data_IF_174248568915
#
_entry.id   IF_174248568915
#
_cell.length_a   1.000
_cell.length_b   1.000
_cell.length_c   1.000
_cell.angle_alpha   90.00
_cell.angle_beta   90.00
_cell.angle_gamma   90.00
#
_symmetry.space_group_name_H-M   'P 1'
#
loop_
_entity.id
_entity.type
_entity.pdbx_description
1 polymer ?
#
# COMPACT_ATOMS: atom_id res chain seq x y z
N UNK A 1 -6.85 -2.08 4.69
CA UNK A 1 -6.31 -1.64 5.56
C UNK A 1 -6.89 -0.15 5.78
N UNK A 2 -6.83 -0.12 7.39
CA UNK A 2 -8.08 0.74 7.54
C UNK A 2 -7.49 1.55 8.85
N UNK A 3 -6.44 1.18 9.21
CA UNK A 3 -5.73 1.94 10.76
C UNK A 3 -6.15 3.16 11.35
N UNK A 4 -5.45 3.83 9.67
CA UNK A 4 -5.32 5.29 10.00
C UNK A 4 -6.74 5.55 9.99
N UNK A 5 -7.70 5.78 9.43
CA UNK A 5 -9.31 6.12 9.62
C UNK A 5 -9.29 5.95 10.89
N UNK A 6 -9.15 4.51 11.59
CA UNK A 6 -9.25 4.65 12.71
C UNK A 6 -9.28 5.21 14.13
N UNK A 7 -7.52 5.69 13.80
CA UNK A 7 -6.90 6.59 14.83
C UNK A 7 -7.04 8.16 14.48
N UNK A 8 -7.35 8.51 13.50
CA UNK A 8 -7.80 9.99 13.38
C UNK A 8 -8.99 10.45 12.95
N UNK A 9 -9.99 9.53 12.36
CA UNK A 9 -11.39 9.75 11.26
C UNK A 9 -12.47 8.81 11.48
N UNK A 10 -12.45 8.55 12.97
CA UNK A 10 -13.22 7.66 13.22
C UNK A 10 -14.98 7.82 12.80
N UNK A 11 -15.05 8.80 12.95
CA UNK A 11 -17.04 8.73 12.41
C UNK A 11 -16.61 8.55 10.44
N UNK A 12 -15.43 8.32 9.66
CA UNK A 12 -15.35 7.83 8.81
C UNK A 12 -15.34 6.47 9.37
N UNK A 13 -14.10 5.77 10.19
CA UNK A 13 -14.04 4.44 10.19
C UNK A 13 -15.16 3.56 10.46
N UNK A 14 -16.41 4.06 10.98
CA UNK A 14 -17.49 3.71 12.36
C UNK A 14 -18.35 3.90 10.58
N UNK A 15 -18.18 4.79 9.65
CA UNK A 15 -19.21 4.46 8.64
C UNK A 15 -19.26 3.65 7.47
N UNK A 16 -17.42 3.30 7.18
CA UNK A 16 -16.63 2.49 6.56
C UNK A 16 -17.12 0.86 7.17
N UNK A 17 -17.45 0.88 8.36
CA UNK A 17 -17.77 -0.26 8.96
C UNK A 17 -16.82 -1.82 8.76
N UNK A 18 -15.53 -1.23 8.83
CA UNK A 18 -14.46 -2.13 7.98
C UNK A 18 -14.54 -3.96 8.52
N UNK A 19 -14.97 -3.81 9.91
CA UNK A 19 -14.62 -5.01 10.51
C UNK A 19 -16.25 -5.93 10.42
N UNK A 20 -17.42 -5.52 10.31
CA UNK A 20 -18.48 -6.46 10.40
C UNK A 20 -19.32 -6.40 8.99
N UNK A 21 -18.50 -5.93 7.72
CA UNK A 21 -19.51 -5.62 6.76
C UNK A 21 -18.39 -5.38 5.39
N UNK A 22 -18.08 -6.41 4.56
CA UNK A 22 -17.44 -5.76 3.66
C UNK A 22 -17.87 -4.82 3.07
N UNK A 23 -16.76 -3.98 1.94
CA UNK A 23 -17.32 -2.71 0.89
C UNK A 23 -18.03 -3.89 -0.26
N UNK A 24 -19.29 -3.52 -0.76
CA UNK A 24 -19.41 -4.64 -2.10
C UNK A 24 -18.88 -4.52 -3.57
N UNK A 25 -19.12 -3.00 -3.52
CA UNK A 25 -18.49 -2.23 -4.77
C UNK A 25 -18.21 -0.46 -5.03
N UNK A 26 -17.40 -0.19 -5.68
CA UNK A 26 -17.55 1.70 -5.15
C UNK A 26 -18.75 2.29 -4.75
N UNK A 27 -19.63 2.36 -5.56
CA UNK A 27 -21.04 2.62 -4.89
C UNK A 27 -21.30 2.28 -3.48
N UNK A 28 -21.24 1.14 -2.53
CA UNK A 28 -21.50 1.00 -1.62
C UNK A 28 -20.25 1.75 -0.54
N UNK A 29 -19.03 1.70 -1.33
CA UNK A 29 -18.03 2.57 -0.83
C UNK A 29 -18.10 4.03 -0.76
N UNK A 30 -18.59 4.77 -1.34
CA UNK A 30 -18.81 5.90 -1.90
C UNK A 30 -19.72 6.38 -0.60
N UNK A 31 -21.03 5.62 -0.61
CA UNK A 31 -22.21 5.76 0.23
C UNK A 31 -22.33 5.48 1.83
N UNK A 32 -20.77 5.44 1.91
CA UNK A 32 -19.88 5.19 3.55
C UNK A 32 -19.01 5.82 3.86
N UNK A 33 -18.93 7.08 2.82
CA UNK A 33 -17.81 7.81 2.99
C UNK A 33 -16.40 7.97 2.54
N UNK A 34 -16.06 7.13 1.41
CA UNK A 34 -15.29 6.89 0.61
C UNK A 34 -14.84 7.78 -0.19
N UNK A 35 -15.53 8.75 -0.69
CA UNK A 35 -15.39 9.85 -1.22
C UNK A 35 -14.01 10.71 -0.51
N UNK A 36 -14.36 10.63 1.20
CA UNK A 36 -12.92 11.71 1.96
C UNK A 36 -11.93 11.55 1.33
N UNK A 37 -11.30 12.86 1.38
CA UNK A 37 -10.27 13.07 1.21
C UNK A 37 -9.27 13.00 2.63
N UNK A 38 -8.08 11.93 2.21
CA UNK A 38 -7.25 11.49 3.37
C UNK A 38 -5.79 11.96 2.77
N UNK A 39 -5.00 13.24 3.38
CA UNK A 39 -4.23 13.04 3.21
C UNK A 39 -2.99 12.61 3.53
N UNK A 40 -2.92 11.94 4.66
CA UNK A 40 -1.88 10.82 4.93
C UNK A 40 -2.29 9.48 3.98
N UNK A 41 -3.04 9.47 3.21
CA UNK A 41 -3.45 8.31 2.16
C UNK A 41 -2.74 9.09 0.39
N UNK A 42 -1.99 10.33 0.44
CA UNK A 42 -1.64 11.15 -0.50
C UNK A 42 -0.12 11.38 -0.24
N UNK A 43 0.62 11.08 -1.76
CA UNK A 43 1.84 11.86 -1.87
C UNK A 43 1.46 13.40 -1.90
N UNK A 44 2.45 14.18 -0.59
CA UNK A 44 2.41 15.53 0.06
C UNK A 44 2.88 16.33 -1.85
N UNK A 45 3.48 15.50 -2.65
CA UNK A 45 3.96 16.28 -3.79
C UNK A 45 2.77 15.44 -5.21
N UNK A 46 2.29 15.37 -5.27
CA UNK A 46 1.04 14.41 -6.31
C UNK A 46 -0.05 15.69 -6.34
N UNK A 47 0.32 16.24 -8.07
CA UNK A 47 -0.98 17.22 -7.98
C UNK A 47 -1.95 17.33 -8.93
N UNK A 48 -1.98 15.92 -8.90
CA UNK A 48 -3.41 15.15 -9.53
C UNK A 48 -4.30 15.48 -8.77
N UNK A 49 -5.71 15.17 -8.92
CA UNK A 49 -7.08 15.45 -8.50
C UNK A 49 -6.80 14.45 -6.87
N UNK A 50 -7.68 14.71 -5.65
CA UNK A 50 -8.00 14.26 -5.05
C UNK A 50 -8.89 12.95 -4.67
N UNK A 51 -9.69 13.06 -5.52
CA UNK A 51 -10.58 11.73 -5.77
C UNK A 51 -10.09 11.02 -7.81
N UNK A 52 -10.57 9.66 -7.08
CA UNK A 52 -10.27 9.12 -8.62
C UNK A 52 -11.53 9.69 -9.87
N UNK A 53 -11.63 9.15 -11.09
CA UNK A 53 -13.07 9.22 -11.41
C UNK A 53 -13.81 9.40 -11.17
N UNK A 54 -14.01 8.18 -10.41
CA UNK A 54 -15.70 7.78 -9.98
C UNK A 54 -15.96 8.59 -8.50
N UNK A 55 -14.93 9.48 -7.94
CA UNK A 55 -15.41 10.20 -6.78
C UNK A 55 -14.52 10.02 -5.77
N UNK A 56 -14.21 8.40 -5.49
CA UNK A 56 -13.28 7.85 -4.38
C UNK A 56 -12.44 8.87 -4.12
N UNK A 57 -11.96 8.96 -2.52
CA UNK A 57 -11.04 9.38 -2.53
C UNK A 57 -9.76 9.15 -2.85
N UNK A 58 -8.75 9.56 -3.65
CA UNK A 58 -7.11 9.11 -3.95
C UNK A 58 -6.44 8.45 -2.82
N UNK A 59 -5.61 7.57 -3.25
CA UNK A 59 -4.05 6.85 -2.36
C UNK A 59 -3.07 6.97 -3.35
N UNK A 60 -1.92 6.96 -3.20
CA UNK A 60 -0.54 6.66 -3.69
C UNK A 60 -0.12 5.76 -3.33
N UNK A 61 -0.67 4.59 -2.04
CA UNK A 61 0.08 3.49 -1.78
C UNK A 61 -0.78 2.46 -1.91
N UNK A 62 0.12 1.01 -2.63
CA UNK A 62 -0.49 -0.33 -2.61
C UNK A 62 0.06 -0.91 -1.61
N UNK A 63 -0.57 -2.43 -0.58
CA UNK A 63 -0.15 -2.96 0.40
C UNK A 63 0.56 -4.08 -0.82
N UNK A 64 1.48 -4.79 0.36
CA UNK A 64 1.91 -6.13 -0.21
C UNK A 64 0.92 -7.15 -0.21
N UNK A 65 0.81 -7.82 -1.89
CA UNK A 65 0.14 -8.90 -1.64
C UNK A 65 -0.06 -10.32 -0.12
N UNK A 66 1.59 -10.29 -0.43
CA UNK A 66 1.64 -11.82 0.62
C UNK A 66 1.66 -11.15 2.12
N UNK A 67 1.48 -10.12 2.36
CA UNK A 67 1.47 -9.43 3.64
C UNK A 67 -0.13 -9.77 3.40
N UNK A 68 -0.83 -8.71 2.65
CA UNK A 68 -2.40 -8.46 3.10
C UNK A 68 -3.27 -8.80 2.43
N UNK A 69 -2.93 -9.77 0.88
CA UNK A 69 -4.33 -10.41 0.68
C UNK A 69 -4.81 -12.13 1.41
N UNK A 70 -4.21 -12.14 2.67
CA UNK A 70 -4.64 -13.24 3.92
C UNK A 70 -4.23 -12.75 5.22
N UNK A 71 -4.94 -13.38 6.14
CA UNK A 71 -4.85 -13.00 7.68
C UNK A 71 -3.64 -13.30 8.11
N UNK A 72 -2.61 -12.37 7.71
CA UNK A 72 -0.57 -12.98 8.13
C UNK A 72 -1.10 -12.20 9.24
N UNK A 73 -0.59 -12.87 10.51
CA UNK A 73 0.19 -13.03 11.99
C UNK A 73 1.58 -12.20 11.46
N UNK A 74 2.08 -11.47 12.53
CA UNK A 74 3.37 -10.92 12.40
C UNK A 74 4.59 -11.70 12.86
N UNK A 75 4.40 -13.42 13.39
CA UNK A 75 5.10 -14.45 13.70
C UNK A 75 4.85 -15.31 12.10
N UNK A 76 4.07 -15.45 11.36
CA UNK A 76 4.66 -15.70 10.26
C UNK A 76 5.47 -15.32 9.07
N UNK A 77 6.03 -13.58 9.47
CA UNK A 77 6.81 -12.81 9.05
C UNK A 77 8.74 -13.35 9.34
N UNK A 78 8.73 -14.56 8.33
CA UNK A 78 9.61 -15.31 8.55
C UNK A 78 11.03 -14.83 8.43
N UNK A 79 11.10 -14.20 7.33
CA UNK A 79 12.04 -13.41 6.11
C UNK A 79 12.66 -12.20 6.91
N UNK A 80 11.88 -11.58 7.94
CA UNK A 80 12.02 -10.48 9.27
C UNK A 80 11.42 -9.20 8.84
N UNK A 81 11.05 -8.38 10.00
CA UNK A 81 9.96 -7.74 9.92
C UNK A 81 10.36 -6.04 8.94
N UNK A 82 11.73 -6.46 8.95
CA UNK A 82 12.82 -5.13 8.99
C UNK A 82 13.08 -5.07 7.42
N UNK A 83 12.82 -6.72 6.40
CA UNK A 83 13.26 -6.80 5.44
C UNK A 83 11.60 -7.26 4.50
N UNK A 84 10.53 -7.34 5.21
CA UNK A 84 9.56 -7.59 4.64
C UNK A 84 8.70 -6.02 4.12
N UNK A 85 8.47 -6.40 3.16
CA UNK A 85 7.23 -4.73 2.81
C UNK A 85 6.20 -5.36 2.62
N UNK A 86 5.68 -4.22 3.94
CA UNK A 86 3.81 -4.18 3.78
C UNK A 86 3.03 -3.54 3.02
N UNK A 87 3.72 -1.70 2.49
CA UNK A 87 3.50 -0.98 1.88
C UNK A 87 4.19 -0.39 1.25
N UNK A 88 3.78 0.37 -0.31
CA UNK A 88 4.53 0.68 -1.34
C UNK A 88 3.70 2.11 -1.76
N UNK A 89 4.73 3.03 -2.19
CA UNK A 89 4.27 3.85 -3.37
C UNK A 89 3.83 3.42 -4.54
N UNK A 90 2.54 4.02 -5.38
CA UNK A 90 2.51 3.58 -6.51
C UNK A 90 2.29 4.75 -7.11
N UNK A 91 2.43 4.94 -8.65
CA UNK A 91 1.42 5.62 -9.42
C UNK A 91 0.33 5.19 -10.14
N UNK A 92 -0.25 3.69 -9.96
CA UNK A 92 -1.82 3.74 -10.51
C UNK A 92 -2.77 3.84 -9.38
N UNK A 93 -3.96 4.84 -10.12
CA UNK A 93 -5.06 4.60 -9.54
C UNK A 93 -5.57 3.72 -8.38
N UNK A 94 -5.83 4.55 -7.56
CA UNK A 94 -6.24 3.22 -6.32
C UNK A 94 -6.84 4.50 -5.28
N UNK A 95 -8.45 3.81 -4.47
CA UNK A 95 -8.62 4.57 -3.72
C UNK A 95 -8.55 4.04 -2.17
N UNK A 96 -8.32 4.75 -1.37
CA UNK A 96 -7.44 4.26 0.06
C UNK A 96 -8.73 3.23 0.62
N UNK A 97 -10.30 3.36 0.29
CA UNK A 97 -11.15 2.88 0.83
C UNK A 97 -11.00 1.47 0.00
N UNK A 98 -10.86 1.54 -0.75
CA UNK A 98 -10.84 0.25 -1.69
C UNK A 98 -9.43 -0.64 -1.80
N UNK A 99 -8.49 -0.37 -1.27
CA UNK A 99 -7.04 -0.54 -1.20
C UNK A 99 -6.80 -1.62 -2.08
N UNK A 100 -5.99 -1.71 -3.25
CA UNK A 100 -5.49 -2.76 -4.13
C UNK A 100 -4.34 -3.25 -3.22
N UNK A 101 -3.49 -4.51 -3.71
CA UNK A 101 -2.38 -5.24 -3.66
C UNK A 101 -1.80 -4.79 -5.13
N UNK A 102 -0.16 -5.74 -4.63
CA UNK A 102 1.20 -5.24 -5.04
C UNK A 102 1.48 -6.84 -4.88
N UNK A 103 2.41 -7.49 -6.20
CA UNK A 103 3.15 -8.39 -6.03
C UNK A 103 4.30 -8.21 -5.40
N UNK A 104 5.27 -7.08 -5.97
CA UNK A 104 6.45 -6.52 -5.58
C UNK A 104 7.31 -7.58 -6.97
N UNK A 105 6.77 -8.05 -7.74
CA UNK A 105 7.56 -8.88 -8.95
C UNK A 105 8.44 -8.19 -10.03
N UNK A 106 8.31 -7.05 -10.06
CA UNK A 106 8.74 -6.40 -10.79
C UNK A 106 9.31 -4.92 -10.09
N UNK A 107 10.83 -4.15 -10.27
CA UNK A 107 11.32 -3.45 -9.52
C UNK A 107 10.34 -2.07 -9.86
N UNK A 108 10.43 -0.59 -9.12
CA UNK A 108 9.67 -0.03 -8.92
C UNK A 108 9.74 1.04 -10.63
N UNK A 109 8.46 1.39 -10.85
CA UNK A 109 8.87 2.03 -12.01
C UNK A 109 9.20 1.52 -13.17
N UNK A 110 9.20 0.45 -13.45
CA UNK A 110 9.26 -0.81 -14.81
C UNK A 110 8.10 -1.11 -14.89
N UNK A 111 7.03 -0.34 -15.03
CA UNK A 111 5.98 -0.93 -15.65
C UNK A 111 4.76 -2.21 -14.54
N UNK A 112 5.46 -1.55 -13.40
CA UNK A 112 5.25 -2.20 -12.16
C UNK A 112 4.23 -2.27 -10.90
N UNK A 113 3.40 -2.69 -10.23
CA UNK A 113 2.99 -2.87 -9.32
C UNK A 113 3.24 -0.49 -8.28
N UNK A 114 4.44 -1.22 -8.14
CA UNK A 114 4.88 -0.07 -7.39
C UNK A 114 5.60 0.91 -7.83
N UNK A 115 5.81 1.90 -7.87
CA UNK A 115 6.82 3.07 -8.71
C UNK A 115 6.64 4.61 -8.07
N UNK A 116 7.02 5.80 -8.31
CA UNK A 116 6.92 6.91 -8.19
C UNK A 116 7.38 7.90 -9.16
N UNK A 117 6.33 9.29 -8.99
CA UNK A 117 6.33 9.89 -10.35
C UNK A 117 7.47 10.76 -10.27
N UNK A 118 8.35 10.69 -9.33
CA UNK A 118 9.72 11.48 -9.33
C UNK A 118 11.01 10.81 -9.88
N UNK A 119 10.70 9.17 -9.78
CA UNK A 119 12.20 8.98 -9.97
C UNK A 119 12.81 9.09 -9.11
N UNK A 120 14.39 7.78 -9.69
CA UNK A 120 15.28 7.38 -8.56
C UNK A 120 14.66 6.29 -8.14
N UNK A 121 13.73 6.66 -6.76
CA UNK A 121 13.86 6.05 -5.36
C UNK A 121 12.08 5.94 -5.57
N UNK A 122 11.43 4.97 -4.71
CA UNK A 122 10.40 4.68 -4.47
C UNK A 122 10.34 4.12 -3.19
N UNK A 123 9.53 4.99 -2.12
CA UNK A 123 9.22 4.85 -0.69
C UNK A 123 8.64 3.12 -0.39
N UNK A 124 9.13 2.87 0.74
CA UNK A 124 8.25 1.78 1.13
C UNK A 124 8.43 1.80 2.55
N UNK A 125 7.14 0.89 3.21
CA UNK A 125 6.92 1.33 4.57
C UNK A 125 6.78 -0.94 5.19
N UNK A 126 8.28 -1.14 5.99
CA UNK A 126 8.09 -2.59 6.00
C UNK A 126 7.48 -2.88 7.16
N UNK A 127 7.65 -4.06 7.54
CA UNK A 127 6.71 -4.81 8.66
C UNK A 127 6.90 -4.08 9.71
N UNK A 128 8.36 -3.99 9.84
CA UNK A 128 8.54 -3.28 11.69
C UNK A 128 8.09 -1.77 11.75
N UNK A 129 7.91 -1.37 10.83
CA UNK A 129 7.42 0.37 10.70
C UNK A 129 8.17 1.00 10.19
N UNK A 130 9.74 0.99 9.69
CA UNK A 130 10.27 1.45 8.96
C UNK A 130 9.86 1.89 7.45
N UNK A 131 10.37 3.13 7.25
CA UNK A 131 9.52 3.78 6.24
C UNK A 131 11.61 3.71 5.27
N UNK A 132 11.60 3.40 3.93
CA UNK A 132 13.18 3.03 3.19
C UNK A 132 12.82 3.64 1.57
N UNK A 133 13.51 4.19 1.47
CA UNK A 133 13.72 4.64 -0.11
C UNK A 133 14.12 3.26 -0.72
N UNK A 134 13.70 2.92 -1.69
CA UNK A 134 14.62 1.72 -2.68
C UNK A 134 14.96 2.08 -4.22
N UNK A 135 16.07 2.07 -4.53
CA UNK A 135 16.25 2.17 -6.03
C UNK A 135 15.62 2.00 -6.56
N UNK A 136 14.77 3.06 -8.19
CA UNK A 136 14.45 1.93 -9.28
C UNK A 136 15.55 1.10 -10.23
N UNK A 137 16.73 0.80 -10.00
CA UNK A 137 17.81 0.45 -10.23
C UNK A 137 17.86 -0.98 -9.27
N UNK A 138 17.19 -1.72 -8.48
CA UNK A 138 17.44 -2.32 -7.74
C UNK A 138 17.27 -4.01 -8.48
N UNK A 139 18.47 -4.93 -8.23
CA UNK A 139 18.21 -5.61 -8.64
C UNK A 139 16.69 -6.59 -8.20
N UNK A 140 16.18 -7.29 -9.47
CA UNK A 140 14.69 -7.43 -9.49
C UNK A 140 14.73 -8.98 -8.31
N UNK A 141 15.49 -9.79 -8.21
CA UNK A 141 15.91 -10.67 -7.39
C UNK A 141 15.19 -10.10 -5.83
N UNK A 142 16.27 -9.34 -5.86
CA UNK A 142 16.29 -8.44 -3.99
C UNK A 142 15.09 -7.83 -3.82
N UNK A 143 14.37 -6.96 -5.14
CA UNK A 143 13.24 -6.52 -4.98
C UNK A 143 12.08 -7.56 -4.49
N UNK A 144 11.93 -8.73 -5.50
CA UNK A 144 11.41 -9.88 -4.94
C UNK A 144 11.12 -10.45 -3.88
N UNK A 145 12.25 -10.82 -2.94
CA UNK A 145 12.69 -11.52 -1.88
C UNK A 145 11.89 -9.98 -0.76
N UNK A 146 12.40 -9.02 -1.07
CA UNK A 146 11.66 -7.81 -0.07
C UNK A 146 9.76 -8.19 -0.10
N UNK A 147 9.06 -8.63 -1.01
CA UNK A 147 7.67 -9.05 -0.71
C UNK A 147 7.27 -10.40 -0.36
N UNK A 148 8.41 -11.38 -0.10
CA UNK A 148 7.96 -12.74 0.80
C UNK A 148 8.36 -12.19 2.27
N UNK A 149 7.03 -13.20 2.99
CA UNK A 149 7.03 -13.37 4.17
C UNK A 149 7.74 -14.49 4.89
N UNK A 150 7.82 -15.76 3.90
CA UNK A 150 8.90 -16.60 4.34
C UNK A 150 9.32 -17.30 2.98
N UNK A 151 10.09 -16.57 1.61
CA UNK A 151 10.85 -17.15 0.91
C UNK A 151 12.18 -17.50 1.06
N UNK A 152 12.65 -17.43 2.41
CA UNK A 152 14.18 -17.61 2.77
C UNK A 152 15.31 -16.93 2.31
N UNK A 153 14.88 -15.71 1.07
CA UNK A 153 16.11 -15.28 0.11
C UNK A 153 16.87 -14.53 1.00
N UNK A 154 18.52 -14.37 0.73
CA UNK A 154 19.27 -13.55 1.20
C UNK A 154 18.77 -12.45 0.38
N UNK A 155 18.25 -11.59 1.85
CA UNK A 155 18.26 -9.81 1.41
C UNK A 155 19.54 -8.58 1.62
N UNK A 156 20.45 -8.77 0.90
CA UNK A 156 21.60 -7.75 0.87
C UNK A 156 21.28 -6.27 1.08
N UNK A 157 22.24 -5.42 1.25
CA UNK A 157 21.96 -4.20 1.41
C UNK A 157 21.65 -3.82 0.48
N UNK A 158 20.11 -3.05 0.64
CA UNK A 158 19.59 -1.95 -0.89
C UNK A 158 19.20 -0.57 -0.65
#
# INVERSE_FOLDING_TARGET
>A
MFLLPQLEQPAIYDGVNPTSRPLADAADALARGGDAELEVFRCPSFDGPPQLPDGLGRSNTLASSDVFSRKTKLTQIRDGMSTTVAVGETVRDQAWVLPGTGSGTTPPNRNADFGSGHGQVTHFLFCDGSVRPIPDSIPAATFQALFTVSGQEAVGDF
#
